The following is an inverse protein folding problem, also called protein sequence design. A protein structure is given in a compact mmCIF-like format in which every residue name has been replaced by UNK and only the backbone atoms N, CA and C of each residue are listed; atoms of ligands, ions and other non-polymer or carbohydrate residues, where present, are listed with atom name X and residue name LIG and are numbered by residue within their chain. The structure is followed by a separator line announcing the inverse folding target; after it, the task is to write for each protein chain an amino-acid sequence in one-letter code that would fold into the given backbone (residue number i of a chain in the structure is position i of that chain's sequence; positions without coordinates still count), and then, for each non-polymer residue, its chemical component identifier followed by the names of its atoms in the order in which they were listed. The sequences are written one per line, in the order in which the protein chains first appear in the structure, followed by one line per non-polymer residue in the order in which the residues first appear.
data_IF_508460736172
#
_entry.id   IF_508460736172
#
_cell.length_a   1.000
_cell.length_b   1.000
_cell.length_c   1.000
_cell.angle_alpha   90.00
_cell.angle_beta   90.00
_cell.angle_gamma   90.00
#
_symmetry.space_group_name_H-M   'P 1'
#
loop_
_entity.id
_entity.type
_entity.pdbx_description
1 polymer ?
#
# COMPACT_ATOMS: atom_id res chain seq x y z
N UNK A 1 25.91 0.94 -54.48
CA UNK A 1 26.33 1.47 -52.78
C UNK A 1 25.61 2.33 -52.14
N UNK A 2 24.32 1.62 -51.63
CA UNK A 2 23.10 2.67 -51.03
C UNK A 2 22.95 1.96 -49.68
N UNK A 3 22.66 0.66 -49.89
CA UNK A 3 22.13 -0.54 -48.58
C UNK A 3 23.37 -0.80 -47.53
N UNK A 4 24.90 -1.09 -47.67
CA UNK A 4 25.37 -0.57 -46.58
C UNK A 4 25.50 0.22 -45.51
N UNK A 5 25.29 1.85 -46.21
CA UNK A 5 25.09 2.70 -45.29
C UNK A 5 23.56 2.89 -44.05
N UNK A 6 22.49 2.42 -45.06
CA UNK A 6 21.34 2.33 -44.10
C UNK A 6 21.44 1.12 -43.09
N UNK A 7 21.82 -0.15 -43.87
CA UNK A 7 22.44 -0.89 -42.38
C UNK A 7 22.77 -0.54 -41.53
N UNK A 8 24.25 -0.05 -41.85
CA UNK A 8 24.86 0.56 -40.70
C UNK A 8 24.48 1.33 -39.99
N UNK A 9 23.54 2.13 -40.29
CA UNK A 9 22.65 3.63 -39.71
C UNK A 9 21.75 2.65 -38.52
N UNK A 10 20.81 2.10 -39.46
CA UNK A 10 19.92 0.85 -38.52
C UNK A 10 20.92 0.51 -36.97
N UNK A 11 22.22 -0.56 -37.55
CA UNK A 11 22.69 -0.92 -36.24
C UNK A 11 23.18 -0.09 -35.49
N UNK A 12 23.49 0.99 -35.59
CA UNK A 12 23.97 2.15 -34.97
C UNK A 12 22.87 2.63 -33.93
N UNK A 13 21.46 3.23 -34.69
CA UNK A 13 20.56 3.01 -33.79
C UNK A 13 19.61 2.30 -33.14
N UNK A 14 20.00 0.83 -33.18
CA UNK A 14 19.74 -0.36 -32.19
C UNK A 14 20.45 -0.79 -30.98
N UNK A 15 21.96 0.00 -31.26
CA UNK A 15 22.61 -0.12 -29.94
C UNK A 15 22.37 1.29 -29.03
N UNK A 16 22.08 2.50 -29.56
CA UNK A 16 21.54 3.68 -29.21
C UNK A 16 20.45 3.08 -28.31
N UNK A 17 19.23 2.74 -28.85
CA UNK A 17 18.53 2.60 -28.30
C UNK A 17 18.15 1.20 -27.11
N UNK A 18 18.39 0.93 -27.07
CA UNK A 18 19.53 -0.30 -26.59
C UNK A 18 20.00 -0.25 -24.75
N UNK A 19 20.81 1.12 -25.08
CA UNK A 19 21.20 1.83 -24.14
C UNK A 19 20.45 2.50 -22.88
N UNK A 20 19.51 3.01 -24.16
CA UNK A 20 18.69 3.89 -23.27
C UNK A 20 17.70 2.88 -22.10
N UNK A 21 17.55 1.67 -22.29
CA UNK A 21 16.42 0.82 -21.39
C UNK A 21 17.01 0.91 -20.30
N UNK A 22 18.08 0.69 -20.18
CA UNK A 22 19.39 0.30 -18.58
C UNK A 22 19.21 1.45 -18.05
N UNK A 23 19.35 3.13 -18.36
CA UNK A 23 19.03 3.94 -17.53
C UNK A 23 18.37 4.77 -16.72
N UNK A 24 16.97 4.20 -17.14
CA UNK A 24 15.92 4.22 -16.56
C UNK A 24 15.62 3.62 -15.02
N UNK A 25 16.25 2.87 -14.35
CA UNK A 25 16.24 2.51 -12.69
C UNK A 25 16.94 3.13 -11.32
N UNK A 26 17.44 4.18 -11.96
CA UNK A 26 17.72 5.43 -10.58
C UNK A 26 16.18 5.90 -10.16
N UNK A 27 15.60 4.88 -9.35
CA UNK A 27 14.91 5.14 -8.56
C UNK A 27 15.67 5.52 -6.72
N UNK A 28 15.28 6.96 -6.47
CA UNK A 28 16.14 7.24 -5.63
C UNK A 28 15.80 6.77 -4.58
N UNK A 29 16.18 6.27 -3.77
CA UNK A 29 16.19 5.19 -2.61
C UNK A 29 16.22 5.71 -0.94
N UNK A 30 16.54 7.03 -1.06
CA UNK A 30 16.92 8.11 0.51
C UNK A 30 16.10 7.86 0.65
N UNK A 31 14.13 7.26 0.20
CA UNK A 31 13.31 7.26 0.93
C UNK A 31 12.92 6.09 2.36
N UNK A 32 14.16 5.09 1.57
CA UNK A 32 13.68 3.09 2.27
C UNK A 32 15.00 2.92 3.15
N UNK A 33 15.30 4.06 4.11
CA UNK A 33 15.80 4.14 5.46
C UNK A 33 14.27 3.88 6.41
N UNK A 34 13.55 2.76 5.95
CA UNK A 34 13.23 1.51 6.87
C UNK A 34 13.83 0.47 7.37
N UNK A 35 14.87 0.64 8.34
CA UNK A 35 15.68 -0.34 9.17
C UNK A 35 14.78 -1.64 8.99
N UNK A 36 15.30 -2.72 8.57
CA UNK A 36 15.11 -4.29 8.42
C UNK A 36 13.63 -4.41 7.84
N UNK A 37 13.17 -5.10 7.07
CA UNK A 37 12.41 -6.25 7.18
C UNK A 37 11.61 -6.33 5.61
N UNK A 38 12.81 -7.75 5.12
CA UNK A 38 12.38 -8.71 3.75
C UNK A 38 10.83 -8.37 3.64
N UNK A 39 10.90 -7.76 1.58
CA UNK A 39 9.86 -7.47 1.20
C UNK A 39 8.48 -8.56 1.15
N UNK A 40 7.89 -8.92 1.82
CA UNK A 40 6.90 -10.03 1.61
C UNK A 40 5.90 -10.09 3.46
N UNK A 41 5.31 -8.98 3.52
CA UNK A 41 4.84 -9.31 4.75
C UNK A 41 3.17 -9.56 4.10
N UNK A 42 2.98 -10.52 3.63
CA UNK A 42 1.59 -11.27 4.19
C UNK A 42 1.24 -11.25 5.48
N UNK A 43 -0.18 -10.48 5.38
CA UNK A 43 -0.80 -9.54 6.27
C UNK A 43 -0.12 -10.38 7.72
N UNK A 44 1.30 -9.97 8.05
CA UNK A 44 1.25 -10.85 9.33
C UNK A 44 0.71 -10.32 10.12
N UNK A 45 -0.17 -11.18 10.76
CA UNK A 45 -1.03 -10.77 11.79
C UNK A 45 -0.08 -10.49 13.28
N UNK A 46 -0.11 -9.50 13.23
CA UNK A 46 1.13 -9.02 14.01
C UNK A 46 0.73 -9.68 15.44
N UNK A 47 1.36 -10.10 15.64
CA UNK A 47 0.86 -11.29 17.58
C UNK A 47 1.03 -9.94 18.06
N UNK A 48 -0.19 -8.97 18.73
CA UNK A 48 -0.57 -8.33 19.88
C UNK A 48 -2.06 -7.90 19.99
N UNK A 49 -2.90 -8.59 19.18
CA UNK A 49 -4.12 -8.58 20.02
C UNK A 49 -5.08 -9.91 19.63
N UNK A 50 -5.23 -10.73 20.63
CA UNK A 50 -5.90 -12.22 20.94
C UNK A 50 -7.52 -11.70 20.99
N UNK A 51 -7.43 -10.79 19.91
CA UNK A 51 -9.20 -10.49 20.05
C UNK A 51 -9.49 -11.40 18.63
N UNK A 52 -10.84 -12.23 18.50
CA UNK A 52 -11.62 -12.19 17.49
C UNK A 52 -12.75 -11.33 16.88
N UNK A 53 -12.68 -10.47 16.15
CA UNK A 53 -13.57 -9.62 15.86
C UNK A 53 -14.87 -9.63 15.01
N UNK A 54 -14.28 -11.49 14.76
CA UNK A 54 -15.54 -11.35 14.10
C UNK A 54 -17.04 -11.76 15.08
N UNK A 55 -16.55 -12.28 16.69
CA UNK A 55 -17.23 -12.55 17.38
C UNK A 55 -17.75 -11.52 18.44
N UNK A 56 -17.32 -10.31 18.00
CA UNK A 56 -17.60 -9.26 18.73
C UNK A 56 -19.50 -8.86 18.61
N UNK A 57 -19.51 -8.04 19.54
CA UNK A 57 -20.93 -7.17 19.50
C UNK A 57 -21.32 -6.12 18.64
N UNK A 58 -21.33 -5.90 17.69
CA UNK A 58 -21.58 -4.95 16.23
C UNK A 58 -22.98 -3.86 16.59
N UNK A 59 -23.79 -4.56 17.78
CA UNK A 59 -24.76 -3.51 18.23
C UNK A 59 -24.89 -2.26 17.91
N UNK A 60 -23.84 -1.50 18.78
CA UNK A 60 -23.34 -0.05 18.79
C UNK A 60 -23.12 0.72 17.29
N UNK A 61 -22.64 -0.22 16.49
CA UNK A 61 -22.51 0.63 14.72
C UNK A 61 -23.56 0.02 14.23
N UNK A 62 -24.29 -1.19 14.29
CA UNK A 62 -25.73 -0.92 13.60
C UNK A 62 -27.22 -0.59 14.10
N UNK A 63 -26.73 -0.18 15.41
CA UNK A 63 -27.79 0.64 15.81
C UNK A 63 -27.70 2.04 15.53
N UNK A 64 -26.72 2.60 15.98
CA UNK A 64 -26.16 3.94 15.35
C UNK A 64 -26.23 4.88 13.79
N UNK A 65 -25.58 3.76 13.01
CA UNK A 65 -25.62 3.69 11.45
C UNK A 65 -26.28 2.30 11.21
N UNK A 66 -27.48 3.46 10.50
CA UNK A 66 -28.22 2.83 9.56
C UNK A 66 -28.40 3.32 8.30
N UNK A 67 -28.59 2.64 7.27
CA UNK A 67 -28.64 3.17 5.65
C UNK A 67 -30.50 3.53 5.66
N UNK A 68 -30.65 4.58 4.71
CA UNK A 68 -29.66 4.38 3.24
C UNK A 68 -28.79 5.72 3.45
N UNK A 69 -28.71 6.58 4.81
CA UNK A 69 -28.03 7.84 4.83
C UNK A 69 -26.88 7.90 5.93
N UNK A 70 -25.78 7.96 5.77
CA UNK A 70 -24.83 6.95 7.04
C UNK A 70 -24.72 8.60 7.56
N UNK A 71 -24.92 8.86 9.08
CA UNK A 71 -24.78 10.29 9.17
C UNK A 71 -23.66 10.07 9.72
N UNK A 72 -22.26 10.97 9.66
CA UNK A 72 -21.14 11.13 9.75
C UNK A 72 -20.77 11.00 11.08
N UNK A 73 -21.53 11.76 11.91
CA UNK A 73 -21.05 12.24 13.01
C UNK A 73 -21.58 10.90 14.11
N UNK A 74 -22.93 10.69 14.52
CA UNK A 74 -22.99 9.64 15.48
C UNK A 74 -22.78 8.47 14.87
N UNK A 75 -22.33 8.16 13.94
CA UNK A 75 -21.46 6.91 13.12
C UNK A 75 -19.97 6.97 13.57
N UNK A 76 -19.50 8.45 13.41
CA UNK A 76 -17.91 8.10 13.92
C UNK A 76 -17.67 7.65 15.65
N UNK A 77 -19.00 8.88 15.99
CA UNK A 77 -18.86 8.26 17.74
C UNK A 77 -19.28 7.20 18.17
N UNK A 78 -20.23 6.19 17.23
CA UNK A 78 -20.76 5.21 17.61
C UNK A 78 -19.02 4.27 17.80
N UNK A 79 -18.18 4.48 16.94
CA UNK A 79 -17.23 3.59 15.60
C UNK A 79 -15.84 3.96 16.66
N UNK A 80 -16.51 5.15 17.58
CA UNK A 80 -15.00 5.42 18.50
C UNK A 80 -14.87 4.51 19.63
N UNK A 81 -16.29 4.60 19.97
CA UNK A 81 -16.79 3.78 21.62
C UNK A 81 -16.41 2.35 21.46
N UNK A 82 -16.57 1.41 19.72
CA UNK A 82 -16.15 0.09 19.66
C UNK A 82 -14.97 0.12 19.41
N UNK A 83 -14.21 1.15 18.95
CA UNK A 83 -12.53 0.91 18.55
C UNK A 83 -11.58 1.35 19.52
N UNK A 84 -12.16 2.24 20.40
CA UNK A 84 -10.84 2.46 21.99
C UNK A 84 -10.79 2.05 22.76
N UNK A 85 -11.76 0.92 22.93
CA UNK A 85 -11.29 -0.58 23.79
C UNK A 85 -10.00 -1.28 23.31
N UNK A 86 -9.33 -1.66 21.68
CA UNK A 86 -9.10 -2.33 21.08
C UNK A 86 -8.09 -1.61 20.30
N UNK A 87 -7.99 -0.06 20.90
CA UNK A 87 -6.82 0.60 20.24
C UNK A 87 -5.08 0.19 20.23
N UNK A 88 -5.09 -0.61 21.27
CA UNK A 88 -3.68 -1.76 21.70
C UNK A 88 -3.77 -2.30 20.14
N UNK A 89 -4.55 -2.68 19.96
CA UNK A 89 -4.77 -3.42 18.44
C UNK A 89 -4.64 -2.71 17.34
N UNK A 90 -5.23 -2.12 17.57
CA UNK A 90 -5.09 -1.00 16.00
C UNK A 90 -3.69 -0.01 16.31
N UNK A 91 -2.16 -0.58 16.06
CA UNK A 91 -1.15 0.42 16.03
C UNK A 91 -1.56 0.63 14.88
N UNK A 92 -1.35 1.37 14.48
CA UNK A 92 -1.60 3.21 13.35
C UNK A 92 0.12 2.50 13.28
N UNK A 93 0.62 2.15 11.64
CA UNK A 93 1.97 2.65 11.13
C UNK A 93 2.09 4.29 11.43
N UNK A 94 2.65 4.58 12.51
CA UNK A 94 3.38 5.78 12.52
C UNK A 94 4.04 6.11 11.01
N UNK A 95 3.21 7.14 9.87
CA UNK A 95 4.00 7.50 9.06
C UNK A 95 4.78 8.90 9.73
#
# INVERSE_FOLDING_TARGET
MASNFNTWCYLICFFFLAGLVTSSSFISYDALDAHGGSGRTLLQMKKGCNISFENLDYSVLTDKCKGPQYPAKPCCDAFKEFACPYQRCHKRPRI
#
